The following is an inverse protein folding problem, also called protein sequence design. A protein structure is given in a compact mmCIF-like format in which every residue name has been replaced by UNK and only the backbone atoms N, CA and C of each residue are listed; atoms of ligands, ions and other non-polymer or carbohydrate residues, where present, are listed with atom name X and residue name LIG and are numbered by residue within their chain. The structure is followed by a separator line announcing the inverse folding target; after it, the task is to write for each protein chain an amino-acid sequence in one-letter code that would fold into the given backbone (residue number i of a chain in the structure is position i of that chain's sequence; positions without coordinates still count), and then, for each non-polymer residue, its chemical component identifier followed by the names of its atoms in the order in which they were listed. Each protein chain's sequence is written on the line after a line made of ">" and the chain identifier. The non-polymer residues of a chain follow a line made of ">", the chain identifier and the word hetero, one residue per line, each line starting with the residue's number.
data_IF_179205050263
#
_entry.id   IF_179205050263
#
_cell.length_a   1.000
_cell.length_b   1.000
_cell.length_c   1.000
_cell.angle_alpha   90.00
_cell.angle_beta   90.00
_cell.angle_gamma   90.00
#
_symmetry.space_group_name_H-M   'P 1'
#
loop_
_entity.id
_entity.type
_entity.pdbx_description
1 polymer ?
#
# COMPACT_ATOMS: atom_id res chain seq x y z
N UNK A 1 -12.16 -5.43 -10.53
CA UNK A 1 -10.84 -5.44 -10.12
C UNK A 1 -9.94 -6.09 -10.41
N UNK A 2 -8.93 -5.68 -10.62
CA UNK A 2 -7.87 -6.98 -11.21
C UNK A 2 -6.71 -6.85 -9.95
N UNK A 3 -6.05 -7.88 -9.36
CA UNK A 3 -5.16 -7.96 -8.38
C UNK A 3 -4.02 -8.09 -8.98
N UNK A 4 -2.74 -7.70 -9.03
CA UNK A 4 -1.37 -7.68 -9.39
C UNK A 4 -0.28 -8.17 -9.14
N UNK A 5 0.32 -9.44 -9.07
CA UNK A 5 1.02 -9.95 -7.79
C UNK A 5 2.47 -9.59 -8.30
N UNK A 6 3.45 -9.98 -7.10
CA UNK A 6 4.91 -9.33 -7.75
C UNK A 6 5.28 -10.31 -8.71
N UNK A 7 5.30 -11.65 -9.21
CA UNK A 7 5.78 -12.21 -10.17
C UNK A 7 4.89 -12.20 -11.93
N UNK A 8 3.60 -11.35 -11.61
CA UNK A 8 2.86 -10.88 -12.74
C UNK A 8 3.37 -9.97 -14.03
N UNK A 9 3.56 -9.51 -14.94
CA UNK A 9 3.84 -8.24 -15.68
C UNK A 9 3.24 -6.97 -15.10
N UNK A 10 4.01 -5.72 -15.31
CA UNK A 10 2.76 -4.86 -14.55
C UNK A 10 1.85 -4.10 -15.09
N UNK A 11 0.94 -4.12 -14.68
CA UNK A 11 -0.51 -3.59 -15.37
C UNK A 11 -0.60 -1.97 -15.53
N UNK A 12 -0.39 -1.16 -16.35
CA UNK A 12 -0.16 0.32 -16.30
C UNK A 12 -0.88 0.94 -16.83
N UNK A 13 -1.24 2.32 -16.84
CA UNK A 13 -2.02 3.46 -17.37
C UNK A 13 -3.84 3.40 -16.66
N UNK A 14 -3.91 2.45 -15.57
CA UNK A 14 -5.18 1.98 -14.66
C UNK A 14 -4.92 2.95 -13.58
N UNK A 15 -6.48 3.47 -13.16
CA UNK A 15 -6.28 3.65 -11.59
C UNK A 15 -5.84 2.66 -10.54
N UNK A 16 -5.21 2.52 -9.96
CA UNK A 16 -4.64 1.36 -8.97
C UNK A 16 -4.16 2.27 -7.66
N UNK A 17 -3.96 1.05 -7.08
CA UNK A 17 -3.48 1.02 -5.73
C UNK A 17 -2.59 0.00 -5.19
N UNK A 18 -1.40 0.57 -4.56
CA UNK A 18 -0.44 -0.46 -3.92
C UNK A 18 -0.56 -0.64 -2.61
N UNK A 19 -0.47 -1.60 -2.23
CA UNK A 19 -0.82 -2.45 -0.66
C UNK A 19 0.54 -2.64 0.01
N UNK A 20 0.79 -1.13 0.30
CA UNK A 20 1.99 -0.66 1.31
C UNK A 20 1.86 -1.80 2.95
N UNK A 21 3.31 -2.36 3.36
CA UNK A 21 2.63 -2.07 5.05
C UNK A 21 3.89 -3.41 5.48
N UNK A 22 3.80 -3.93 6.36
CA UNK A 22 4.20 -5.19 6.99
C UNK A 22 4.01 -6.39 6.28
N UNK A 23 4.17 -6.78 5.66
CA UNK A 23 4.10 -8.42 5.42
C UNK A 23 4.38 -9.97 6.58
N UNK A 24 3.95 -10.84 6.76
CA UNK A 24 3.83 -11.77 7.30
C UNK A 24 5.22 -12.69 7.08
N UNK A 25 6.35 -12.84 7.88
CA UNK A 25 7.45 -13.77 7.89
C UNK A 25 7.39 -14.71 7.48
N UNK A 26 7.95 -16.12 8.01
CA UNK A 26 7.49 -17.12 8.49
C UNK A 26 6.58 -17.73 9.33
N UNK A 27 5.97 -17.13 10.03
CA UNK A 27 4.94 -17.11 11.10
C UNK A 27 3.79 -17.47 10.69
N UNK A 28 3.18 -18.19 11.02
CA UNK A 28 1.61 -18.33 10.47
C UNK A 28 0.46 -17.08 10.89
N UNK A 29 1.02 -16.19 10.60
CA UNK A 29 -0.07 -15.04 10.89
C UNK A 29 -0.74 -14.47 9.14
N UNK A 30 -2.16 -15.07 9.61
CA UNK A 30 -2.65 -14.11 8.34
C UNK A 30 -2.60 -12.91 7.89
N UNK A 31 -2.22 -12.69 6.38
CA UNK A 31 -1.64 -11.30 5.83
C UNK A 31 -3.08 -10.35 5.61
N UNK A 32 -2.94 -9.04 6.39
CA UNK A 32 -4.45 -7.88 6.66
C UNK A 32 -4.51 -7.70 4.86
N UNK A 33 -3.11 -8.37 3.62
CA UNK A 33 -3.64 -7.81 2.36
C UNK A 33 -4.61 -8.56 1.76
N UNK A 34 -5.07 -9.73 2.42
CA UNK A 34 -6.22 -10.00 1.97
C UNK A 34 -7.58 -10.19 1.87
N UNK A 35 -7.73 -9.62 3.71
CA UNK A 35 -8.59 -8.72 4.14
C UNK A 35 -9.21 -7.40 3.60
N UNK A 36 -7.85 -6.51 3.47
CA UNK A 36 -7.77 -5.17 2.34
C UNK A 36 -8.35 -5.59 0.77
N UNK A 37 -7.86 -6.47 0.30
CA UNK A 37 -8.41 -7.09 -1.16
C UNK A 37 -9.51 -7.29 -1.27
N UNK A 38 -10.06 -8.17 -0.54
CA UNK A 38 -11.41 -8.19 -0.03
C UNK A 38 -12.36 -7.08 -0.08
N UNK A 39 -12.10 -6.39 0.51
CA UNK A 39 -12.75 -4.78 1.32
C UNK A 39 -12.60 -4.07 -0.18
N UNK A 40 -11.94 -4.04 -0.64
CA UNK A 40 -11.80 -3.08 -2.26
C UNK A 40 -12.73 -4.02 -3.05
N UNK A 41 -13.00 -5.00 -3.16
CA UNK A 41 -13.97 -5.87 -4.16
C UNK A 41 -15.38 -5.33 -3.31
N UNK A 42 -15.24 -5.61 -1.87
CA UNK A 42 -16.94 -4.87 -1.49
C UNK A 42 -17.26 -3.52 -1.85
N UNK A 43 -16.63 -2.76 -1.34
CA UNK A 43 -16.83 -1.45 -2.38
C UNK A 43 -16.31 -0.79 -3.30
N UNK A 44 -16.45 -1.75 -4.44
CA UNK A 44 -16.47 -1.84 -5.89
C UNK A 44 -15.62 -1.33 -6.45
N UNK A 45 -14.06 -1.35 -6.12
CA UNK A 45 -12.96 -1.04 -6.62
C UNK A 45 -12.39 -1.32 -7.98
N UNK A 46 -12.70 -1.12 -9.10
CA UNK A 46 -12.74 -1.46 -10.61
C UNK A 46 -11.49 -1.38 -11.14
N UNK A 47 -10.70 -0.66 -10.52
CA UNK A 47 -9.00 -0.48 -10.99
C UNK A 47 -8.06 -1.64 -10.54
N UNK A 48 -6.52 -1.67 -10.62
CA UNK A 48 -5.85 -2.70 -10.83
C UNK A 48 -5.17 -2.35 -8.63
N UNK A 49 -4.89 -3.68 -7.95
CA UNK A 49 -4.60 -3.49 -6.64
C UNK A 49 -3.04 -4.21 -7.11
N UNK A 50 -2.04 -3.91 -6.46
CA UNK A 50 -0.60 -4.37 -6.50
C UNK A 50 -0.53 -4.29 -5.34
N UNK A 51 -0.19 -6.25 -5.45
CA UNK A 51 0.37 -7.02 -4.00
C UNK A 51 1.29 -7.27 -3.62
N UNK A 52 2.34 -6.73 -3.26
CA UNK A 52 3.75 -7.16 -3.19
C UNK A 52 3.88 -8.48 -2.45
N UNK A 53 3.06 -9.12 -2.02
CA UNK A 53 3.22 -9.96 -1.27
C UNK A 53 3.33 -11.33 -1.66
N UNK A 54 4.43 -11.88 -1.90
CA UNK A 54 4.99 -12.85 -2.59
C UNK A 54 4.44 -14.72 -1.75
N UNK A 55 3.83 -15.26 -2.59
CA UNK A 55 3.23 -16.94 -1.38
C UNK A 55 4.11 -17.84 -1.97
N UNK A 56 5.58 -17.84 -2.63
CA UNK A 56 6.49 -18.76 -2.66
C UNK A 56 7.56 -18.74 -1.89
N UNK A 57 8.61 -19.73 -2.06
CA UNK A 57 9.88 -19.55 -1.30
C UNK A 57 10.98 -18.62 -1.84
N UNK A 58 11.56 -17.99 -1.41
CA UNK A 58 12.40 -17.07 -1.85
C UNK A 58 13.77 -17.52 -2.83
N UNK A 59 14.48 -17.46 -3.44
CA UNK A 59 15.78 -17.57 -4.07
C UNK A 59 16.78 -16.44 -3.94
N UNK A 60 18.09 -16.39 -3.78
CA UNK A 60 18.21 -14.86 -4.32
C UNK A 60 18.22 -14.25 -5.32
N UNK A 61 18.26 -14.56 -6.46
CA UNK A 61 18.06 -13.56 -7.94
C UNK A 61 16.47 -13.17 -7.95
N UNK A 62 15.16 -14.26 -7.50
CA UNK A 62 14.38 -13.26 -7.25
C UNK A 62 13.71 -12.12 -6.05
N UNK A 63 14.61 -11.92 -5.21
CA UNK A 63 14.98 -10.68 -4.14
C UNK A 63 14.48 -9.22 -4.94
N UNK A 64 15.72 -9.57 -6.10
CA UNK A 64 16.18 -8.11 -6.73
C UNK A 64 14.79 -7.68 -7.44
N UNK A 65 14.75 -9.00 -7.96
CA UNK A 65 13.28 -8.71 -8.97
C UNK A 65 12.13 -8.38 -8.31
N UNK A 66 12.01 -8.72 -7.19
CA UNK A 66 10.92 -8.69 -6.42
C UNK A 66 10.74 -7.22 -5.85
N UNK A 67 12.11 -6.48 -5.59
CA UNK A 67 12.58 -5.25 -5.11
C UNK A 67 12.16 -4.00 -6.05
N UNK A 68 12.77 -4.58 -7.29
CA UNK A 68 12.68 -3.65 -8.85
C UNK A 68 11.20 -3.65 -8.74
N UNK A 69 9.99 -4.67 -8.95
CA UNK A 69 9.00 -5.05 -9.29
C UNK A 69 8.21 -3.99 -7.97
N UNK A 70 8.50 -4.15 -6.99
CA UNK A 70 7.60 -3.18 -5.80
C UNK A 70 8.15 -1.87 -6.03
N UNK A 71 9.10 -1.29 -6.36
CA UNK A 71 9.59 -0.07 -7.09
C UNK A 71 8.51 0.38 -7.98
N UNK A 72 9.05 0.02 -9.63
CA UNK A 72 8.38 0.41 -10.36
C UNK A 72 6.78 0.07 -10.20
N UNK A 73 5.97 -0.75 -9.36
CA UNK A 73 4.70 -0.73 -8.88
C UNK A 73 4.21 0.65 -8.20
N UNK A 74 5.06 1.02 -7.25
CA UNK A 74 4.71 1.97 -6.02
C UNK A 74 4.72 3.30 -7.08
N UNK A 75 6.21 3.52 -8.21
CA UNK A 75 5.70 4.15 -8.92
C UNK A 75 4.38 4.56 -9.68
N UNK A 76 4.13 3.73 -10.91
CA UNK A 76 2.64 3.39 -11.11
C UNK A 76 2.01 3.87 -10.35
N UNK A 77 1.72 3.16 -9.50
CA UNK A 77 0.57 3.35 -8.75
C UNK A 77 0.19 5.07 -8.67
N UNK A 78 -1.44 4.92 -8.19
CA UNK A 78 -2.25 5.83 -8.43
C UNK A 78 -2.16 6.39 -6.80
N UNK A 79 -2.34 5.46 -5.85
CA UNK A 79 -2.53 5.80 -4.26
C UNK A 79 -1.90 4.73 -3.53
N UNK A 80 -1.10 5.18 -2.73
CA UNK A 80 -0.17 3.94 -1.96
C UNK A 80 -0.85 3.82 -0.67
N UNK A 81 -1.52 2.85 -0.22
CA UNK A 81 -2.44 2.76 0.50
C UNK A 81 -0.95 1.89 1.93
N UNK A 82 -0.95 2.69 2.88
CA UNK A 82 -0.24 1.95 4.26
C UNK A 82 -1.07 1.62 4.86
N UNK A 83 -0.97 0.34 5.29
CA UNK A 83 -1.45 -0.31 6.50
C UNK A 83 -0.34 -1.05 7.41
N UNK A 84 -0.07 0.13 8.66
CA UNK A 84 1.04 -0.83 9.29
C UNK A 84 0.38 -1.17 10.47
N UNK A 85 -0.11 -2.13 10.65
CA UNK A 85 -0.33 -3.11 12.09
C UNK A 85 0.98 -3.65 12.79
N UNK A 86 1.80 -2.99 12.86
CA UNK A 86 3.10 -3.45 13.78
C UNK A 86 3.15 -3.84 14.81
N UNK A 87 3.84 -5.19 14.49
CA UNK A 87 4.07 -6.31 16.24
C UNK A 87 5.52 -6.12 15.82
N UNK A 88 6.17 -5.94 17.15
CA UNK A 88 7.49 -6.41 16.58
C UNK A 88 8.07 -8.22 17.02
N UNK A 89 7.12 -8.64 17.28
CA UNK A 89 7.32 -10.07 17.27
C UNK A 89 7.34 -10.87 15.47
N UNK A 90 6.06 -10.45 15.18
CA UNK A 90 5.25 -11.05 14.04
C UNK A 90 5.26 -10.08 12.68
N UNK A 91 5.16 -8.84 12.97
CA UNK A 91 4.83 -7.89 11.91
C UNK A 91 5.55 -6.66 11.75
N UNK A 92 7.14 -6.55 12.22
CA UNK A 92 7.99 -5.92 12.46
C UNK A 92 7.94 -5.07 11.51
N UNK A 93 7.84 -4.87 10.24
CA UNK A 93 7.76 -3.90 9.15
C UNK A 93 8.94 -2.45 9.27
N UNK A 94 10.01 -3.24 8.80
CA UNK A 94 11.69 -2.50 8.94
C UNK A 94 11.31 -1.30 7.47
N UNK A 95 10.91 -2.67 6.91
CA UNK A 95 11.31 -1.70 4.93
C UNK A 95 10.30 -0.91 5.01
N UNK A 96 9.16 -1.28 5.47
CA UNK A 96 7.85 -0.34 5.30
C UNK A 96 8.24 0.98 6.10
N UNK A 97 9.46 1.40 6.89
CA UNK A 97 9.46 2.94 7.42
C UNK A 97 10.16 3.28 6.17
N UNK A 98 11.24 2.47 5.17
CA UNK A 98 11.98 3.24 4.40
C UNK A 98 11.05 3.59 3.17
N UNK A 99 10.21 2.43 2.61
CA UNK A 99 9.38 3.29 1.80
C UNK A 99 8.09 4.19 1.91
N UNK A 100 8.00 4.63 3.16
CA UNK A 100 7.21 5.83 3.78
C UNK A 100 7.52 6.78 3.80
N UNK A 101 8.95 6.91 4.53
CA UNK A 101 9.89 8.14 4.49
C UNK A 101 9.91 8.39 2.48
N UNK A 102 10.22 7.48 1.82
CA UNK A 102 11.01 7.50 0.36
C UNK A 102 9.64 8.52 -0.31
N UNK A 103 8.22 7.60 0.20
CA UNK A 103 7.44 8.26 -0.66
C UNK A 103 6.02 9.23 -0.14
N UNK A 104 6.78 9.60 0.65
CA UNK A 104 6.04 10.74 1.49
C UNK A 104 6.02 11.91 0.90
N UNK A 105 6.67 12.51 -0.01
CA UNK A 105 6.62 13.76 -0.88
C UNK A 105 5.72 13.66 -2.14
N UNK A 106 5.13 12.43 -2.18
CA UNK A 106 4.53 11.86 -3.31
C UNK A 106 2.73 12.36 -3.66
N UNK A 107 2.32 12.65 -2.22
CA UNK A 107 1.15 13.35 -2.76
C UNK A 107 0.13 12.13 -2.79
N UNK A 108 0.74 10.81 -2.89
CA UNK A 108 -0.01 9.75 -3.41
C UNK A 108 -0.36 8.76 -1.97
N UNK A 109 0.28 9.04 -0.85
CA UNK A 109 -0.06 8.29 0.23
C UNK A 109 -1.47 8.24 1.23
N UNK A 110 -2.01 7.20 1.71
CA UNK A 110 -3.06 7.51 2.54
C UNK A 110 -2.48 6.63 3.29
N UNK A 111 -2.59 6.72 4.84
CA UNK A 111 -1.94 5.77 6.07
C UNK A 111 -2.94 5.60 7.12
N UNK A 112 -2.64 4.22 7.82
CA UNK A 112 -3.68 4.15 8.73
C UNK A 112 -2.75 2.58 9.87
N UNK A 113 -3.62 2.73 10.91
CA UNK A 113 -2.70 1.51 11.49
C UNK A 113 -3.67 1.48 12.80
N UNK A 114 -3.78 0.04 13.22
CA UNK A 114 -4.95 0.08 14.13
C UNK A 114 -3.87 0.81 15.71
N UNK A 115 -4.95 0.54 16.55
CA UNK A 115 -4.46 1.48 18.23
C UNK A 115 -3.67 0.24 18.87
N UNK A 116 -3.70 -0.72 18.30
CA UNK A 116 -2.85 -1.99 18.90
C UNK A 116 -1.20 -1.71 18.52
N UNK A 117 -0.85 -0.54 17.33
CA UNK A 117 0.50 -0.86 16.65
C UNK A 117 1.37 -0.41 17.63
N UNK A 118 2.71 -0.70 17.49
CA UNK A 118 3.72 -0.72 18.45
C UNK A 118 4.82 0.35 17.57
N UNK A 119 5.36 1.12 17.88
CA UNK A 119 6.66 1.94 17.96
C UNK A 119 5.71 2.62 16.76
N UNK A 120 4.60 3.67 16.48
CA UNK A 120 4.14 4.24 15.04
C UNK A 120 4.39 5.45 15.24
N UNK A 121 4.13 5.99 16.88
CA UNK A 121 4.10 7.37 17.06
C UNK A 121 4.97 8.59 15.83
N UNK A 122 6.23 8.19 15.45
CA UNK A 122 6.68 8.56 14.34
C UNK A 122 6.45 8.81 12.66
N UNK A 123 5.84 7.74 12.13
CA UNK A 123 4.75 7.25 11.15
C UNK A 123 3.47 8.52 11.59
N UNK A 124 2.70 8.36 12.22
CA UNK A 124 1.84 9.67 13.05
C UNK A 124 2.11 10.80 12.60
N UNK A 125 3.26 11.12 13.34
CA UNK A 125 3.65 12.79 13.48
C UNK A 125 3.91 13.11 12.20
N UNK A 126 4.86 11.81 11.31
CA UNK A 126 5.02 13.06 10.24
C UNK A 126 4.32 12.92 8.96
N UNK A 127 3.41 12.23 8.72
CA UNK A 127 1.72 12.26 8.23
C UNK A 127 1.12 13.00 8.98
N UNK A 128 0.82 13.48 9.84
CA UNK A 128 -0.01 14.68 10.24
C UNK A 128 0.47 16.19 9.53
N UNK A 129 2.30 15.77 10.05
CA UNK A 129 2.40 17.01 9.60
C UNK A 129 2.30 17.43 7.96
N UNK A 130 2.65 16.42 7.16
CA UNK A 130 2.76 16.25 5.83
C UNK A 130 1.65 16.37 5.16
N UNK A 131 -0.04 15.46 5.60
CA UNK A 131 -1.42 16.04 4.78
C UNK A 131 -1.98 16.51 5.70
N UNK A 132 -1.78 17.12 6.42
CA UNK A 132 -2.57 17.45 7.85
C UNK A 132 -3.99 16.64 8.15
N UNK A 133 -3.69 15.24 8.15
CA UNK A 133 -4.87 14.18 8.70
C UNK A 133 -4.34 13.57 9.61
N UNK A 134 -5.52 13.20 10.16
CA UNK A 134 -5.01 11.93 11.27
C UNK A 134 -4.75 10.31 10.47
N UNK A 135 -4.27 9.76 10.93
CA UNK A 135 -3.97 8.19 10.88
C UNK A 135 -5.59 7.41 10.62
N UNK A 136 -5.83 7.03 10.22
CA UNK A 136 -7.29 6.21 10.06
C UNK A 136 -6.67 4.72 10.94
N UNK A 137 -7.54 4.77 11.73
CA UNK A 137 -7.49 3.06 12.72
C UNK A 137 -8.19 2.11 12.01
N UNK A 138 -8.56 1.83 11.32
CA UNK A 138 -9.82 1.12 10.89
C UNK A 138 -9.45 0.35 9.19
N UNK A 139 -9.20 -0.54 9.26
CA UNK A 139 -8.75 -0.88 7.75
C UNK A 139 -10.01 -0.67 7.13
N UNK A 140 -11.21 -1.20 6.77
CA UNK A 140 -12.39 -0.73 6.00
C UNK A 140 -12.21 0.40 5.90
N UNK A 141 -12.44 1.32 6.47
CA UNK A 141 -12.41 3.12 6.67
C UNK A 141 -11.08 3.44 5.09
N UNK A 142 -9.98 2.80 6.00
CA UNK A 142 -8.81 3.33 5.09
C UNK A 142 -8.57 2.84 3.73
N UNK A 143 -9.49 1.54 3.70
CA UNK A 143 -9.64 1.29 2.33
C UNK A 143 -10.47 2.03 1.13
N UNK A 144 -11.84 2.51 1.88
CA UNK A 144 -12.73 2.83 1.45
C UNK A 144 -12.43 4.43 1.24
N UNK A 145 -11.61 4.95 1.94
CA UNK A 145 -10.76 6.25 1.46
C UNK A 145 -9.56 6.46 0.54
N UNK A 146 -8.82 5.21 0.35
CA UNK A 146 -7.49 5.16 -0.58
C UNK A 146 -8.79 4.76 -1.89
N UNK A 147 -9.98 4.50 -2.12
CA UNK A 147 -10.50 4.41 -3.54
C UNK A 147 -10.88 5.42 -3.82
N UNK A 148 -11.53 6.72 -2.74
CA UNK A 148 -11.98 7.86 -2.98
C UNK A 148 -10.57 8.96 -3.81
N UNK A 149 -9.61 8.51 -2.73
CA UNK A 149 -8.42 9.73 -2.92
C UNK A 149 -7.71 8.75 -4.58
N UNK A 150 -7.75 7.91 -4.93
CA UNK A 150 -7.73 6.77 -6.28
C UNK A 150 -8.52 7.53 -7.22
N UNK A 151 -9.87 8.08 -7.07
CA UNK A 151 -10.13 8.55 -8.05
C UNK A 151 -9.95 10.09 -8.85
N UNK A 152 -9.97 10.53 -7.28
CA UNK A 152 -9.65 11.91 -7.36
C UNK A 152 -8.09 12.09 -8.34
N UNK A 153 -6.81 11.50 -7.72
CA UNK A 153 -5.84 11.26 -8.33
C UNK A 153 -6.36 11.30 -10.01
N UNK A 154 -6.41 10.09 -10.24
CA UNK A 154 -6.33 9.57 -11.28
C UNK A 154 -7.20 10.65 -12.37
N UNK A 155 -8.43 11.02 -11.88
CA UNK A 155 -9.12 12.00 -13.14
C UNK A 155 -8.30 13.61 -12.95
N UNK A 156 -7.30 14.05 -12.22
CA UNK A 156 -6.79 15.13 -11.95
C UNK A 156 -5.78 14.41 -13.32
N UNK A 157 -4.90 13.66 -13.31
CA UNK A 157 -4.09 13.19 -13.91
C UNK A 157 -4.16 13.16 -15.49
N UNK A 158 -5.47 12.40 -15.90
CA UNK A 158 -5.64 12.55 -17.25
C UNK A 158 -6.37 14.01 -17.40
N UNK A 159 -6.83 14.67 -16.83
CA UNK A 159 -7.46 15.89 -17.03
C UNK A 159 -6.23 16.99 -17.35
N UNK A 160 -4.65 16.58 -17.08
CA UNK A 160 -3.59 17.48 -17.55
C UNK A 160 -3.18 16.84 -18.14
N UNK A 161 -3.28 15.66 -18.68
CA UNK A 161 -2.61 15.41 -20.29
C UNK A 161 -3.33 15.60 -21.29
N UNK A 162 -4.63 16.08 -21.33
CA UNK A 162 -5.96 16.67 -22.51
C UNK A 162 -5.53 18.00 -22.68
N UNK A 163 -4.61 18.45 -22.01
CA UNK A 163 -3.95 19.78 -22.46
C UNK A 163 -2.32 19.71 -22.81
#
# INVERSE_FOLDING_TARGET
>A
MIVNKCNEKIIKGKKSIFLAGPAPGKEKVKSWRIDAIQKLKEFGFDGVVYNPEYLGEKVGVELEKEILWQQETIEEATVILFWVPRNKKTLPGFTTNIEFGYWLNSGKIIYGRPDTAEEIGYLDFIYKQKYQKEPINNLDELVYESIKLCEKLYLKKRKKEDY
#
